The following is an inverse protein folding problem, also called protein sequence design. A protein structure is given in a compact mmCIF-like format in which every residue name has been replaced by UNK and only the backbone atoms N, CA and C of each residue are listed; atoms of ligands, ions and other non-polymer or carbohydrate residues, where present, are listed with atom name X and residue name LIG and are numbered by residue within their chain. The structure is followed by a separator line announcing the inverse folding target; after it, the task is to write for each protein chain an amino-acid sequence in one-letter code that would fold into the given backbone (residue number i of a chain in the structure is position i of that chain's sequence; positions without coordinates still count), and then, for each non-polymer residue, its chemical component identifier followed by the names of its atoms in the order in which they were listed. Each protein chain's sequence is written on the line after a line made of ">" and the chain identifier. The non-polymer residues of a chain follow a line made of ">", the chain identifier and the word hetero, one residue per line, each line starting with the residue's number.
data_IF_226374708621
#
_entry.id   IF_226374708621
#
_cell.length_a   1.000
_cell.length_b   1.000
_cell.length_c   1.000
_cell.angle_alpha   90.00
_cell.angle_beta   90.00
_cell.angle_gamma   90.00
#
_symmetry.space_group_name_H-M   'P 1'
#
loop_
_entity.id
_entity.type
_entity.pdbx_description
1 polymer ?
#
# COMPACT_ATOMS: atom_id res chain seq x y z
N UNK A 1 -15.18 21.59 -6.18
CA UNK A 1 -13.74 21.56 -5.56
C UNK A 1 -13.23 20.26 -5.34
N UNK A 2 -12.66 19.63 -5.92
CA UNK A 2 -11.70 18.06 -5.57
C UNK A 2 -11.78 17.99 -3.93
N UNK A 3 -11.95 17.42 -3.15
CA UNK A 3 -10.84 17.68 -1.69
C UNK A 3 -10.11 16.24 -1.62
N UNK A 4 -8.92 17.24 -2.10
CA UNK A 4 -7.63 16.47 -1.46
C UNK A 4 -7.48 15.14 -0.51
N UNK A 5 -7.36 14.25 -0.36
CA UNK A 5 -7.27 13.29 1.32
C UNK A 5 -5.75 13.30 1.62
N UNK A 6 -5.58 13.32 2.66
CA UNK A 6 -3.89 13.15 3.54
C UNK A 6 -3.93 12.09 4.72
N UNK A 7 -3.02 11.20 4.80
CA UNK A 7 -3.00 10.74 5.77
C UNK A 7 -1.80 10.29 6.65
N UNK A 8 -2.03 9.58 7.50
CA UNK A 8 -0.48 9.65 7.83
C UNK A 8 -0.17 8.23 8.12
N UNK A 9 0.64 7.48 8.10
CA UNK A 9 1.24 6.16 7.61
C UNK A 9 2.10 6.17 8.81
N UNK A 10 2.32 5.17 10.06
CA UNK A 10 3.26 5.47 10.89
C UNK A 10 3.78 3.60 10.67
N UNK A 11 4.96 3.62 10.38
CA UNK A 11 5.79 2.34 10.45
C UNK A 11 6.78 2.38 11.54
N UNK A 12 6.77 1.05 11.93
CA UNK A 12 7.60 0.00 13.27
C UNK A 12 7.98 -0.73 12.78
N UNK A 13 9.50 -0.85 13.18
CA UNK A 13 10.54 -1.88 12.53
C UNK A 13 11.92 -2.48 13.60
N UNK A 14 11.90 -3.40 14.01
CA UNK A 14 12.74 -4.11 14.58
C UNK A 14 13.45 -4.93 14.11
N UNK A 15 15.02 -4.90 14.39
CA UNK A 15 15.94 -6.25 13.70
C UNK A 15 16.02 -7.20 14.87
N UNK A 16 15.33 -8.11 14.40
CA UNK A 16 14.92 -9.62 15.30
C UNK A 16 16.58 -10.62 15.83
N UNK A 17 17.38 -9.91 14.67
CA UNK A 17 18.55 -11.26 15.34
C UNK A 17 19.48 -10.20 16.33
N UNK A 18 20.17 -11.11 16.95
CA UNK A 18 21.43 -10.50 17.91
C UNK A 18 21.90 -9.10 18.14
N UNK A 19 22.06 -8.99 17.15
CA UNK A 19 22.64 -7.76 16.39
C UNK A 19 22.00 -6.34 15.75
N UNK A 20 22.05 -5.45 16.18
CA UNK A 20 22.34 -4.24 15.03
C UNK A 20 21.97 -4.68 14.03
N UNK A 21 20.91 -4.29 12.83
CA UNK A 21 20.97 -4.29 11.48
C UNK A 21 21.60 -2.67 10.92
N UNK A 22 22.83 -2.80 10.22
CA UNK A 22 23.08 -1.55 9.71
C UNK A 22 22.49 -1.47 8.19
N UNK A 23 22.45 -0.12 7.54
CA UNK A 23 22.45 0.03 6.20
C UNK A 23 20.88 -0.88 6.15
N UNK A 24 19.94 -1.07 6.78
CA UNK A 24 18.43 -1.07 6.16
C UNK A 24 17.91 -0.47 5.42
N UNK A 25 16.84 -0.81 4.15
CA UNK A 25 16.05 -0.43 3.38
C UNK A 25 14.78 -0.70 3.99
N UNK A 26 14.02 0.80 3.60
CA UNK A 26 12.60 0.89 4.05
C UNK A 26 11.80 0.94 2.78
N UNK A 27 11.44 0.48 1.80
CA UNK A 27 11.31 0.59 0.88
C UNK A 27 8.93 1.10 0.83
N UNK A 28 8.15 2.08 0.25
CA UNK A 28 7.04 1.98 0.81
C UNK A 28 6.54 2.33 -0.38
N UNK A 29 5.83 1.15 -0.85
CA UNK A 29 4.79 1.45 -2.04
C UNK A 29 3.91 2.49 -2.39
N UNK A 30 3.60 3.69 -2.67
CA UNK A 30 2.01 4.29 -2.63
C UNK A 30 0.72 4.07 -3.18
N UNK A 31 -0.28 4.06 -2.30
CA UNK A 31 -1.28 4.26 -2.58
C UNK A 31 -2.19 4.14 -3.64
N UNK A 32 -2.87 3.97 -5.36
CA UNK A 32 -2.61 4.45 -6.79
C UNK A 32 -3.61 5.54 -5.68
N UNK A 33 -2.74 6.83 -6.94
CA UNK A 33 -3.41 8.27 -6.61
C UNK A 33 -2.50 8.94 -5.45
N UNK A 34 -1.94 8.51 -4.49
CA UNK A 34 -1.05 9.03 -3.56
C UNK A 34 0.57 9.12 -3.75
N UNK A 35 0.98 9.96 -3.28
CA UNK A 35 2.29 10.38 -3.34
C UNK A 35 2.84 10.56 -1.89
N UNK A 36 4.05 10.29 -1.30
CA UNK A 36 5.12 10.62 0.15
C UNK A 36 4.76 12.67 -0.34
N UNK A 37 4.72 12.89 1.36
CA UNK A 37 5.24 14.48 1.37
C UNK A 37 6.84 14.55 1.31
N UNK A 38 7.11 14.92 0.71
CA UNK A 38 8.81 15.05 0.44
C UNK A 38 9.47 16.24 1.29
N UNK A 39 8.75 17.00 1.55
CA UNK A 39 8.85 18.16 3.42
C UNK A 39 9.05 17.67 4.42
N UNK A 40 8.24 15.96 4.46
CA UNK A 40 8.31 15.58 5.44
C UNK A 40 9.28 14.32 6.00
N UNK A 41 10.00 13.82 4.39
CA UNK A 41 10.91 12.73 4.27
C UNK A 41 12.40 13.99 4.31
N UNK A 42 12.02 15.35 3.87
CA UNK A 42 13.30 16.04 4.28
C UNK A 42 13.25 16.78 5.66
N UNK A 43 12.80 16.08 6.17
CA UNK A 43 12.50 16.78 7.70
C UNK A 43 13.17 15.40 8.65
N UNK A 44 12.65 14.61 8.31
CA UNK A 44 12.98 13.06 8.65
C UNK A 44 14.50 12.57 8.57
N UNK A 45 15.13 13.71 6.86
CA UNK A 45 16.79 13.14 6.55
C UNK A 45 17.26 14.23 7.49
N UNK A 46 17.03 15.65 7.96
CA UNK A 46 17.83 16.35 8.30
C UNK A 46 17.51 16.36 10.08
N UNK A 47 16.77 15.53 10.78
CA UNK A 47 16.60 15.39 12.04
C UNK A 47 17.16 15.78 12.79
N UNK A 48 17.48 15.94 14.29
CA UNK A 48 18.60 15.78 14.65
C UNK A 48 19.05 14.19 15.16
N UNK A 49 18.32 13.55 15.46
CA UNK A 49 18.18 12.16 15.25
C UNK A 49 19.21 11.38 14.18
N UNK A 50 18.76 11.88 13.27
CA UNK A 50 19.50 11.44 11.73
C UNK A 50 18.73 9.83 11.57
N UNK A 51 17.85 9.31 11.95
CA UNK A 51 17.05 8.00 11.63
C UNK A 51 17.25 7.68 10.70
N UNK A 52 17.17 8.42 9.22
CA UNK A 52 17.30 8.23 7.96
C UNK A 52 18.74 9.12 7.20
N UNK A 53 19.49 8.15 6.76
CA UNK A 53 20.45 8.43 5.85
C UNK A 53 20.33 9.45 4.23
N UNK A 54 19.39 8.87 4.11
CA UNK A 54 19.36 9.65 2.95
C UNK A 54 17.35 8.64 2.17
N UNK A 55 16.67 9.55 1.28
CA UNK A 55 15.38 9.28 0.60
C UNK A 55 15.17 9.10 -1.08
N UNK A 56 15.32 7.91 -1.45
CA UNK A 56 14.72 8.21 -3.06
C UNK A 56 13.26 8.36 -3.16
N UNK A 57 12.49 9.24 -4.64
CA UNK A 57 11.10 8.66 -5.25
C UNK A 57 11.09 8.13 -6.09
N UNK A 58 11.06 7.16 -6.62
CA UNK A 58 10.70 6.65 -8.05
C UNK A 58 9.15 6.93 -8.70
N UNK A 59 9.31 7.90 -9.14
CA UNK A 59 8.18 8.36 -9.99
C UNK A 59 7.68 6.62 -10.76
N UNK A 60 6.90 5.53 -10.61
CA UNK A 60 6.76 4.73 -11.37
C UNK A 60 6.20 4.74 -12.39
N UNK A 61 6.86 4.24 -13.93
CA UNK A 61 5.87 4.98 -15.06
C UNK A 61 4.47 4.67 -15.10
N UNK A 62 3.54 4.12 -14.09
CA UNK A 62 1.97 3.56 -14.09
C UNK A 62 1.65 3.54 -12.58
N UNK A 63 1.41 5.29 -12.37
CA UNK A 63 1.01 5.47 -10.96
C UNK A 63 0.58 5.40 -9.49
N UNK A 64 1.48 3.94 -9.36
CA UNK A 64 2.33 3.94 -8.01
C UNK A 64 3.81 4.64 -8.03
N UNK A 65 3.55 5.17 -7.38
CA UNK A 65 5.15 5.74 -6.95
C UNK A 65 5.56 4.84 -5.67
N UNK A 66 7.14 5.19 -5.49
CA UNK A 66 7.43 4.16 -4.31
C UNK A 66 8.77 5.16 -3.74
N UNK A 67 8.68 5.20 -2.49
CA UNK A 67 9.09 5.83 -1.54
C UNK A 67 10.69 4.64 -1.04
N UNK A 68 11.55 5.17 -1.46
CA UNK A 68 12.91 4.07 -0.84
C UNK A 68 13.26 5.06 0.36
N UNK A 69 13.68 4.42 1.61
CA UNK A 69 14.22 5.15 2.33
C UNK A 69 15.34 4.63 2.80
N UNK A 70 16.71 5.16 3.27
CA UNK A 70 17.91 4.73 3.85
C UNK A 70 17.71 4.79 5.09
N UNK A 71 17.51 3.63 6.07
CA UNK A 71 18.30 3.54 7.43
C UNK A 71 19.08 3.29 8.02
N UNK A 72 20.04 4.73 8.90
CA UNK A 72 21.22 4.49 9.46
C UNK A 72 21.43 3.25 10.01
N UNK A 73 20.90 2.71 10.68
CA UNK A 73 20.63 1.23 11.70
C UNK A 73 18.88 1.39 12.22
N UNK A 74 18.78 -0.43 12.57
CA UNK A 74 17.88 -0.37 12.79
C UNK A 74 18.26 -1.91 14.26
N UNK A 75 17.63 -1.37 15.50
CA UNK A 75 18.05 -1.78 16.35
C UNK A 75 17.48 -2.97 16.84
N UNK A 76 17.97 -4.25 17.44
CA UNK A 76 17.73 -5.37 17.87
C UNK A 76 17.18 -5.19 19.36
N UNK A 77 17.37 -4.17 19.98
CA UNK A 77 16.46 -4.36 21.50
C UNK A 77 15.33 -3.31 21.52
N UNK A 78 15.34 -1.91 20.15
CA UNK A 78 14.09 -1.15 20.52
C UNK A 78 13.71 -0.88 19.15
N UNK A 79 12.66 -0.32 18.97
CA UNK A 79 11.62 -0.11 18.30
C UNK A 79 11.65 1.03 17.15
N UNK A 80 12.17 1.21 16.06
CA UNK A 80 12.38 1.93 15.50
C UNK A 80 10.87 2.71 14.65
N UNK A 81 9.81 3.71 14.84
CA UNK A 81 8.97 4.01 14.31
C UNK A 81 9.05 5.09 13.59
N UNK A 82 8.81 5.39 12.33
CA UNK A 82 8.58 6.62 11.42
C UNK A 82 7.26 6.83 11.08
N UNK A 83 7.36 7.88 11.00
CA UNK A 83 5.74 8.54 10.42
C UNK A 83 5.91 9.23 8.96
N UNK A 84 5.60 9.25 8.28
CA UNK A 84 5.31 9.56 6.63
C UNK A 84 3.79 10.20 6.71
N UNK A 85 3.94 11.37 6.02
CA UNK A 85 2.54 11.43 5.41
C UNK A 85 2.43 11.85 3.68
N UNK A 86 1.58 10.97 3.55
CA UNK A 86 0.84 10.95 2.27
C UNK A 86 0.05 11.58 1.92
N UNK A 87 -0.25 12.43 0.16
CA UNK A 87 -1.04 13.36 -0.04
C UNK A 87 -1.48 12.38 -1.20
N UNK A 88 -3.13 12.57 -1.48
CA UNK A 88 -3.78 12.36 -2.96
C UNK A 88 -2.96 13.13 -3.66
N UNK A 89 -2.76 12.97 -4.76
CA UNK A 89 -2.35 13.34 -5.60
C UNK A 89 -3.43 13.77 -7.00
N UNK A 90 -3.94 12.83 -7.07
CA UNK A 90 -5.43 12.55 -8.36
C UNK A 90 -6.50 11.79 -7.38
N UNK A 91 -7.93 12.04 -7.50
CA UNK A 91 -8.90 11.12 -7.48
C UNK A 91 -8.60 10.07 -8.37
N UNK A 92 -9.07 8.43 -7.64
CA UNK A 92 -9.32 7.69 -8.16
C UNK A 92 -10.73 6.53 -8.14
N UNK A 93 -11.00 5.90 -8.34
CA UNK A 93 -12.20 5.52 -8.38
C UNK A 93 -12.32 4.03 -7.24
N UNK A 94 -11.04 3.47 -7.31
CA UNK A 94 -10.30 2.38 -6.78
C UNK A 94 -9.71 2.40 -5.93
N UNK A 95 -8.94 2.78 -4.73
CA UNK A 95 -7.83 2.65 -4.05
C UNK A 95 -7.03 1.39 -3.86
N UNK A 96 -6.08 0.66 -4.78
CA UNK A 96 -5.31 0.18 -4.64
C UNK A 96 -4.39 -0.05 -3.31
N UNK A 97 -4.46 -1.23 -2.53
CA UNK A 97 -3.42 -1.24 -1.44
C UNK A 97 -1.90 -1.46 -2.09
N UNK A 98 -1.42 -0.97 -1.07
CA UNK A 98 -0.09 -0.87 -1.29
C UNK A 98 0.73 -1.27 0.05
N UNK A 99 2.25 -1.69 -0.46
CA UNK A 99 3.07 -2.37 1.00
C UNK A 99 4.36 -1.88 1.04
N UNK A 100 4.59 -1.99 2.60
CA UNK A 100 5.74 -1.56 2.92
C UNK A 100 6.27 -2.73 3.15
N UNK A 101 7.83 -2.47 2.71
CA UNK A 101 8.94 -3.29 2.76
C UNK A 101 10.35 -3.11 3.49
N UNK A 102 10.72 -3.88 4.13
CA UNK A 102 11.79 -3.74 5.02
C UNK A 102 12.98 -4.95 4.84
N UNK A 103 14.07 -4.24 4.82
CA UNK A 103 15.08 -5.71 4.15
C UNK A 103 16.34 -4.84 4.44
N UNK A 104 17.28 -5.76 4.57
CA UNK A 104 18.81 -5.41 4.58
C UNK A 104 19.91 -5.35 3.31
N UNK A 105 20.40 -4.49 3.23
CA UNK A 105 20.74 -4.01 1.65
C UNK A 105 22.00 -5.41 1.67
N UNK A 106 22.66 -5.79 2.53
CA UNK A 106 23.32 -7.15 2.44
C UNK A 106 23.21 -8.45 2.28
N UNK A 107 21.70 -8.49 2.44
CA UNK A 107 20.89 -9.93 2.63
C UNK A 107 19.53 -9.33 2.12
N UNK A 108 19.15 -8.74 1.02
CA UNK A 108 17.90 -8.35 0.00
C UNK A 108 16.75 -9.83 0.15
N UNK A 109 17.59 -11.10 0.63
CA UNK A 109 16.32 -12.10 0.70
C UNK A 109 15.86 -12.16 2.33
N UNK A 110 16.59 -11.44 3.06
CA UNK A 110 15.23 -11.00 4.32
C UNK A 110 14.53 -10.23 4.53
N UNK A 111 13.84 -10.31 3.32
CA UNK A 111 12.90 -9.23 3.66
C UNK A 111 11.57 -9.13 4.18
N UNK A 112 10.94 -8.34 4.92
CA UNK A 112 9.52 -8.49 5.50
C UNK A 112 8.66 -7.75 4.60
N UNK A 113 7.67 -8.12 4.27
CA UNK A 113 6.14 -6.84 3.62
C UNK A 113 5.63 -6.75 4.24
N UNK A 114 4.92 -5.65 5.09
CA UNK A 114 3.47 -5.54 5.15
C UNK A 114 2.52 -4.92 4.36
N UNK A 115 1.16 -4.70 3.83
CA UNK A 115 0.73 -4.31 3.25
C UNK A 115 -0.97 -3.20 3.97
N UNK A 116 -0.70 -2.19 3.70
CA UNK A 116 -1.82 -1.11 4.14
C UNK A 116 -2.85 -0.70 3.16
N UNK A 117 -4.16 -0.35 3.40
CA UNK A 117 -4.69 0.73 3.02
C UNK A 117 -5.92 1.68 3.55
N UNK A 118 -6.21 2.78 3.34
CA UNK A 118 -7.01 3.58 3.82
C UNK A 118 -8.38 3.79 4.22
N UNK A 119 -8.89 2.45 4.12
CA UNK A 119 -10.57 2.83 3.83
C UNK A 119 -11.21 1.27 4.20
N UNK A 120 -10.25 -0.04 4.75
CA UNK A 120 -10.46 -1.05 4.32
C UNK A 120 -10.14 -1.70 5.88
N UNK A 121 -11.39 -3.12 6.60
CA UNK A 121 -10.69 -3.27 7.41
C UNK A 121 -9.91 -4.30 7.60
N UNK A 122 -9.90 -4.60 6.05
CA UNK A 122 -8.48 -5.50 5.95
C UNK A 122 -7.83 -4.64 4.91
N UNK A 123 -6.16 -4.98 5.18
CA UNK A 123 -4.83 -3.84 4.55
C UNK A 123 -4.91 -5.00 3.22
N UNK A 124 -5.70 -6.11 3.16
CA UNK A 124 -5.32 -7.06 1.89
C UNK A 124 -6.37 -7.05 0.75
N UNK A 125 -6.45 -7.28 -0.54
CA UNK A 125 -7.20 -7.16 -1.35
C UNK A 125 -8.48 -8.22 -0.76
N UNK A 126 -10.04 -8.07 -0.97
CA UNK A 126 -10.73 -8.73 -0.83
C UNK A 126 -10.82 -10.34 -1.43
N UNK A 127 -11.02 -11.03 -0.71
CA UNK A 127 -10.88 -12.50 -1.30
C UNK A 127 -11.94 -13.54 -0.24
N UNK A 128 -12.26 -14.19 -1.35
CA UNK A 128 -13.14 -15.86 -0.93
C UNK A 128 -11.92 -16.55 -0.80
N UNK A 129 -12.34 -17.72 0.42
CA UNK A 129 -11.39 -19.19 0.08
C UNK A 129 -11.95 -20.41 0.76
N UNK A 130 -12.11 -21.26 -0.51
CA UNK A 130 -12.62 -22.50 -0.29
C UNK A 130 -11.18 -23.43 -0.15
N UNK A 131 -10.63 -23.84 0.92
CA UNK A 131 -9.21 -24.95 1.64
C UNK A 131 -8.51 -23.37 1.21
N UNK A 132 -7.70 -24.02 0.08
CA UNK A 132 -6.12 -23.31 -0.47
C UNK A 132 -6.99 -22.38 -2.34
N UNK A 133 -8.07 -23.08 -2.59
CA UNK A 133 -8.39 -22.24 -3.68
C UNK A 133 -9.04 -20.57 -3.41
N UNK A 134 -8.71 -20.26 -3.52
CA UNK A 134 -8.89 -17.97 -3.60
C UNK A 134 -9.50 -17.85 -4.83
N UNK A 135 -10.83 -17.09 -4.53
CA UNK A 135 -11.47 -16.13 -5.82
C UNK A 135 -11.12 -14.29 -5.14
N UNK A 136 -10.90 -13.74 -6.02
CA UNK A 136 -10.75 -12.38 -5.98
C UNK A 136 -12.39 -11.79 -5.78
N UNK A 137 -12.34 -11.23 -4.93
CA UNK A 137 -13.84 -10.56 -4.35
C UNK A 137 -13.70 -8.97 -4.53
N UNK A 138 -13.11 -8.31 -5.00
CA UNK A 138 -12.97 -6.73 -5.36
C UNK A 138 -13.76 -6.51 -6.19
N UNK A 139 -13.87 -5.50 -5.85
CA UNK A 139 -15.28 -4.06 -6.24
C UNK A 139 -16.50 -3.91 -5.44
N UNK A 140 -17.59 -3.45 -6.47
CA UNK A 140 -18.57 -3.55 -5.34
C UNK A 140 -19.45 -4.60 -5.26
N UNK A 141 -20.01 -4.14 -3.91
CA UNK A 141 -21.40 -5.20 -3.19
C UNK A 141 -22.02 -5.07 -4.17
N UNK A 142 -22.14 -6.21 -5.44
CA UNK A 142 -23.73 -6.62 -5.80
C UNK A 142 -25.07 -6.18 -5.46
N UNK A 143 -25.63 -5.35 -5.68
CA UNK A 143 -27.22 -5.05 -5.10
C UNK A 143 -28.14 -6.12 -5.83
N UNK A 144 -29.02 -6.25 -4.88
CA UNK A 144 -30.43 -7.10 -5.98
C UNK A 144 -30.99 -6.30 -7.04
N UNK A 145 -30.82 -7.24 -8.19
CA UNK A 145 -31.67 -6.59 -9.60
C UNK A 145 -32.71 -6.21 -9.28
N UNK A 146 -33.22 -4.84 -9.50
CA UNK A 146 -34.63 -3.89 -9.49
C UNK A 146 -35.64 -5.21 -9.90
N UNK A 147 -36.63 -5.01 -9.44
CA UNK A 147 -37.86 -5.89 -9.53
C UNK A 147 -38.48 -5.52 -10.81
N UNK A 148 -38.56 -4.27 -11.23
CA UNK A 148 -38.68 -3.65 -12.44
C UNK A 148 -38.30 -3.81 -14.28
N UNK A 149 -37.04 -4.58 -13.96
CA UNK A 149 -36.54 -5.04 -15.27
C UNK A 149 -37.49 -5.77 -15.78
N UNK A 150 -37.26 -5.04 -17.07
CA UNK A 150 -38.13 -5.95 -18.28
C UNK A 150 -38.08 -7.21 -19.04
N UNK A 151 -38.30 -8.22 -19.54
CA UNK A 151 -37.80 -9.48 -20.26
C UNK A 151 -37.03 -8.96 -21.51
N UNK A 152 -37.29 -8.15 -22.39
CA UNK A 152 -36.45 -7.61 -23.12
C UNK A 152 -34.55 -7.29 -22.84
N UNK A 153 -34.48 -6.92 -21.46
CA UNK A 153 -33.41 -6.21 -20.81
C UNK A 153 -32.98 -7.82 -20.11
N UNK A 154 -33.60 -8.61 -19.73
CA UNK A 154 -33.37 -9.47 -19.08
C UNK A 154 -32.60 -10.78 -20.40
N UNK A 155 -33.17 -10.31 -21.89
CA UNK A 155 -32.81 -11.63 -22.81
C UNK A 155 -31.74 -10.74 -22.89
N UNK A 156 -31.50 -10.05 -23.36
CA UNK A 156 -30.21 -8.54 -23.96
C UNK A 156 -28.93 -9.24 -23.23
N UNK A 157 -29.04 -8.94 -21.78
CA UNK A 157 -27.80 -9.15 -20.86
C UNK A 157 -27.50 -10.60 -20.71
N UNK A 158 -28.37 -11.29 -20.88
CA UNK A 158 -28.49 -12.94 -20.77
C UNK A 158 -27.28 -13.44 -21.85
N UNK A 159 -27.46 -12.67 -23.22
CA UNK A 159 -26.92 -13.45 -24.13
C UNK A 159 -25.36 -12.52 -24.38
N UNK A 160 -24.76 -11.55 -23.11
CA UNK A 160 -23.77 -10.55 -23.61
C UNK A 160 -22.54 -11.94 -23.36
N UNK A 161 -21.21 -11.85 -23.73
CA UNK A 161 -20.45 -12.64 -23.86
C UNK A 161 -19.51 -12.63 -22.28
N UNK A 162 -19.35 -13.46 -22.15
CA UNK A 162 -18.75 -13.65 -20.95
C UNK A 162 -19.94 -14.44 -19.36
N UNK A 163 -21.40 -14.31 -20.24
CA UNK A 163 -22.33 -15.57 -19.22
C UNK A 163 -22.69 -17.15 -20.11
N UNK A 164 -21.91 -17.90 -19.04
CA UNK A 164 -21.70 -19.29 -19.22
C UNK A 164 -23.02 -20.04 -19.26
N UNK A 165 -24.21 -19.38 -18.25
CA UNK A 165 -25.10 -19.93 -17.88
C UNK A 165 -26.31 -18.95 -17.28
#
# INVERSE_FOLDING_TARGET
>A
MVQKKSFSLTICTKHLKDADATMSILEISMLTGFSPDVDNLQRLKNGVDRYISDYEINKGAFDKGTAIIYLNKLSHTEELCLKVYIHQYFPVEYIQPASVTVYDYYAAENRCTKFYNVDSDSSLLGKICVGEVCKCAEGHCRQQVPKDTTPQIRFSKTCEGGMDY
#
